data_IF_251878031265
#
_entry.id   IF_251878031265
#
_cell.length_a   1.000
_cell.length_b   1.000
_cell.length_c   1.000
_cell.angle_alpha   90.00
_cell.angle_beta   90.00
_cell.angle_gamma   90.00
#
_symmetry.space_group_name_H-M   'P 1'
#
loop_
_entity.id
_entity.type
_entity.pdbx_description
1 polymer ?
#
# COMPACT_ATOMS: atom_id res chain seq x y z
N UNK A 1 -11.28 -25.13 -16.95
CA UNK A 1 -11.63 -23.63 -17.04
C UNK A 1 -10.18 -23.28 -18.04
N UNK A 2 -9.95 -22.80 -19.37
CA UNK A 2 -8.79 -22.34 -19.89
C UNK A 2 -8.45 -21.04 -18.93
N UNK A 3 -7.63 -20.15 -19.00
CA UNK A 3 -6.91 -19.15 -18.32
C UNK A 3 -7.39 -18.15 -18.80
N UNK A 4 -7.98 -17.95 -19.63
CA UNK A 4 -8.60 -16.93 -20.39
C UNK A 4 -9.70 -16.48 -19.78
N UNK A 5 -10.31 -17.63 -19.73
CA UNK A 5 -12.01 -17.57 -19.09
C UNK A 5 -11.92 -17.78 -17.52
N UNK A 6 -10.81 -17.40 -16.91
CA UNK A 6 -11.03 -17.32 -15.27
C UNK A 6 -10.16 -15.82 -15.54
N UNK A 7 -9.25 -15.07 -16.18
CA UNK A 7 -9.18 -13.84 -16.03
C UNK A 7 -10.40 -12.55 -16.83
N UNK A 8 -11.22 -13.14 -17.68
CA UNK A 8 -12.48 -12.31 -18.12
C UNK A 8 -13.91 -12.32 -16.67
N UNK A 9 -13.93 -13.79 -16.32
CA UNK A 9 -14.61 -14.10 -14.84
C UNK A 9 -14.42 -12.70 -13.67
N UNK A 10 -12.95 -12.53 -13.29
CA UNK A 10 -12.39 -12.02 -12.39
C UNK A 10 -12.73 -10.18 -13.08
N UNK A 11 -13.05 -9.78 -14.19
CA UNK A 11 -12.55 -8.46 -14.78
C UNK A 11 -13.90 -8.31 -14.41
N UNK A 12 -14.85 -9.02 -14.95
CA UNK A 12 -17.11 -8.96 -15.21
C UNK A 12 -16.52 -8.81 -13.66
N UNK A 13 -16.52 -9.95 -12.49
CA UNK A 13 -16.98 -9.71 -11.43
C UNK A 13 -16.31 -8.68 -10.52
N UNK A 14 -15.32 -7.90 -10.66
CA UNK A 14 -14.75 -6.68 -10.23
C UNK A 14 -15.49 -5.29 -10.88
N UNK A 15 -16.16 -5.44 -11.95
CA UNK A 15 -16.73 -4.84 -13.11
C UNK A 15 -18.30 -4.66 -12.18
N UNK A 16 -18.81 -5.97 -11.38
CA UNK A 16 -19.81 -6.34 -10.79
C UNK A 16 -19.97 -5.46 -9.68
N UNK A 17 -19.00 -5.60 -8.80
CA UNK A 17 -19.08 -5.26 -7.39
C UNK A 17 -18.82 -3.61 -7.22
N UNK A 18 -17.63 -3.04 -8.34
CA UNK A 18 -17.98 -1.57 -8.36
C UNK A 18 -19.10 -0.99 -9.03
N UNK A 19 -20.04 -1.41 -9.67
CA UNK A 19 -20.98 -1.25 -10.02
C UNK A 19 -22.28 -0.83 -9.07
N UNK A 20 -22.11 -2.12 -8.12
CA UNK A 20 -23.02 -2.26 -7.05
C UNK A 20 -22.11 -1.37 -5.79
N UNK A 21 -20.99 -1.18 -5.90
CA UNK A 21 -20.71 -0.04 -4.80
C UNK A 21 -21.27 0.95 -5.08
N UNK A 22 -21.05 1.50 -6.46
CA UNK A 22 -21.82 3.23 -6.90
C UNK A 22 -23.26 3.04 -6.67
N UNK A 23 -24.05 1.77 -6.75
CA UNK A 23 -25.48 2.20 -6.34
C UNK A 23 -25.43 1.98 -4.98
N UNK A 24 -25.37 1.91 -4.23
CA UNK A 24 -25.19 1.88 -2.50
C UNK A 24 -24.76 3.13 -2.06
N UNK A 25 -23.41 3.93 -3.31
CA UNK A 25 -23.04 5.63 -3.08
C UNK A 25 -24.74 6.27 -3.45
N UNK A 26 -25.67 5.82 -4.31
CA UNK A 26 -26.38 6.60 -4.64
C UNK A 26 -27.58 6.58 -3.25
N UNK A 27 -27.52 5.47 -2.85
CA UNK A 27 -28.81 5.74 -1.32
C UNK A 27 -28.52 6.90 -0.20
N UNK A 28 -27.10 7.19 -0.35
CA UNK A 28 -27.00 8.47 0.41
C UNK A 28 -27.18 9.74 -0.01
N UNK A 29 -28.30 9.57 -1.08
CA UNK A 29 -28.92 10.75 -2.24
C UNK A 29 -28.09 12.15 -1.93
N UNK A 30 -26.37 12.04 -1.81
CA UNK A 30 -25.70 12.87 -2.45
C UNK A 30 -24.88 13.00 -3.24
N UNK A 31 -24.83 13.85 -4.49
CA UNK A 31 -24.16 13.94 -5.43
C UNK A 31 -22.57 13.84 -4.84
N UNK A 32 -22.39 14.89 -4.17
CA UNK A 32 -20.91 15.30 -3.23
C UNK A 32 -20.67 14.28 -2.80
N UNK A 33 -21.19 12.84 -2.86
CA UNK A 33 -20.71 11.39 -1.73
C UNK A 33 -20.36 10.77 -2.94
N UNK A 34 -21.06 10.46 -4.39
CA UNK A 34 -21.11 9.87 -5.53
C UNK A 34 -19.73 10.71 -6.20
N UNK A 35 -19.47 12.01 -6.10
CA UNK A 35 -18.36 12.27 -6.64
C UNK A 35 -16.45 11.98 -5.95
N UNK A 36 -16.97 12.19 -4.49
CA UNK A 36 -15.74 11.70 -3.82
C UNK A 36 -15.60 10.36 -3.86
N UNK A 37 -16.75 9.72 -3.88
CA UNK A 37 -16.31 7.80 -4.69
C UNK A 37 -15.80 7.46 -5.71
N UNK A 38 -15.90 8.54 -6.77
CA UNK A 38 -15.93 8.65 -7.99
C UNK A 38 -14.32 8.57 -8.45
N UNK A 39 -13.87 9.79 -7.66
CA UNK A 39 -12.42 10.52 -7.60
C UNK A 39 -11.58 9.69 -6.49
N UNK A 40 -12.05 9.03 -5.76
CA UNK A 40 -11.30 7.95 -5.20
C UNK A 40 -10.83 6.42 -6.10
N UNK A 41 -11.70 5.63 -6.70
CA UNK A 41 -11.82 5.31 -7.44
C UNK A 41 -11.01 5.34 -8.85
N UNK A 42 -11.08 6.89 -9.50
CA UNK A 42 -10.41 7.48 -10.44
C UNK A 42 -8.80 7.19 -9.81
N UNK A 43 -8.60 7.83 -8.59
CA UNK A 43 -7.39 7.81 -7.50
C UNK A 43 -6.15 6.19 -8.08
N UNK A 44 -7.12 5.54 -7.69
CA UNK A 44 -7.13 3.97 -7.28
C UNK A 44 -6.19 3.66 -9.23
N UNK A 45 -6.88 3.46 -9.82
CA UNK A 45 -6.95 3.32 -11.51
C UNK A 45 -5.74 3.89 -11.89
N UNK A 46 -5.58 5.06 -11.63
CA UNK A 46 -4.43 6.37 -11.98
C UNK A 46 -2.96 5.48 -11.50
N UNK A 47 -3.38 5.09 -9.83
CA UNK A 47 -1.90 4.13 -9.36
C UNK A 47 -1.92 3.55 -9.69
N UNK A 48 -2.46 2.33 -10.33
CA UNK A 48 -2.18 0.98 -11.17
C UNK A 48 -1.56 0.83 -12.18
N UNK A 49 -2.36 2.43 -12.78
CA UNK A 49 -1.88 2.46 -14.36
C UNK A 49 -0.22 2.53 -14.19
N UNK A 50 0.16 4.09 -13.32
CA UNK A 50 1.24 4.42 -13.17
C UNK A 50 2.24 3.38 -13.12
N UNK A 51 1.90 2.87 -12.01
CA UNK A 51 2.72 1.12 -11.13
C UNK A 51 2.97 0.26 -12.42
N UNK A 52 1.99 -0.13 -13.33
CA UNK A 52 1.84 -0.54 -14.20
C UNK A 52 3.25 -0.26 -15.59
N UNK A 53 3.14 0.90 -15.47
CA UNK A 53 3.74 1.65 -16.61
C UNK A 53 5.16 2.04 -16.19
N UNK A 54 5.65 2.05 -14.81
CA UNK A 54 7.17 1.47 -14.16
C UNK A 54 7.28 0.43 -13.58
N UNK A 55 7.07 -1.03 -14.22
CA UNK A 55 7.64 -2.25 -14.05
C UNK A 55 9.44 -2.23 -15.09
N UNK A 56 10.36 -2.65 -14.22
CA UNK A 56 11.32 -2.78 -14.63
C UNK A 56 11.95 -1.67 -14.47
N UNK A 57 11.62 -0.31 -14.46
CA UNK A 57 12.33 1.11 -14.93
C UNK A 57 12.95 1.92 -13.41
N UNK A 58 14.56 1.10 -13.45
CA UNK A 58 15.47 2.03 -12.89
C UNK A 58 15.25 3.13 -12.77
N UNK A 59 15.07 4.22 -13.74
CA UNK A 59 14.55 5.47 -13.43
C UNK A 59 13.89 5.92 -12.40
N UNK A 60 12.67 5.04 -12.05
CA UNK A 60 11.72 5.71 -11.20
C UNK A 60 12.36 6.22 -9.87
N UNK A 61 11.57 7.15 -9.40
CA UNK A 61 12.32 7.48 -8.04
C UNK A 61 11.46 7.63 -6.98
N UNK A 62 11.90 7.86 -5.40
CA UNK A 62 11.09 7.26 -4.53
C UNK A 62 9.68 8.13 -4.04
N UNK A 63 10.00 9.15 -5.07
CA UNK A 63 9.04 9.88 -4.77
C UNK A 63 7.53 9.53 -5.49
N UNK A 64 7.56 9.05 -6.83
CA UNK A 64 7.15 8.34 -8.00
C UNK A 64 6.33 7.26 -7.40
N UNK A 65 7.11 6.37 -6.32
CA UNK A 65 7.05 5.20 -5.33
C UNK A 65 5.64 5.48 -4.51
N UNK A 66 5.72 6.51 -3.86
CA UNK A 66 4.90 7.34 -2.47
C UNK A 66 4.05 7.60 -3.67
N UNK A 67 3.82 8.36 -4.40
CA UNK A 67 2.51 9.02 -5.11
C UNK A 67 2.07 7.76 -5.75
N UNK A 68 2.52 6.51 -6.32
CA UNK A 68 1.78 5.85 -7.06
C UNK A 68 1.20 4.81 -5.54
N UNK A 69 1.44 4.14 -4.53
CA UNK A 69 1.13 3.69 -3.36
C UNK A 69 0.18 4.92 -2.43
N UNK A 70 -0.27 5.99 -2.51
CA UNK A 70 -1.01 6.56 -2.26
C UNK A 70 -2.44 6.29 -2.80
N UNK A 71 -1.74 6.74 -4.33
CA UNK A 71 -3.03 6.82 -4.97
C UNK A 71 -3.56 5.06 -5.70
N UNK A 72 -2.93 4.16 -5.32
CA UNK A 72 -3.70 2.59 -5.64
C UNK A 72 -3.73 2.72 -4.26
N UNK A 73 -3.61 2.84 -2.97
CA UNK A 73 -3.72 1.93 -1.76
C UNK A 73 -4.20 3.04 -0.88
N UNK A 74 -3.45 4.05 -0.20
CA UNK A 74 -3.71 5.09 0.86
C UNK A 74 -4.83 6.03 0.33
N UNK A 75 -5.65 6.08 -1.17
CA UNK A 75 -6.75 6.76 -1.25
C UNK A 75 -8.16 6.01 -0.82
N UNK A 76 -7.99 4.97 -0.88
CA UNK A 76 -9.33 3.99 -0.19
C UNK A 76 -9.17 4.03 0.94
N UNK A 77 -8.27 3.98 2.31
CA UNK A 77 -7.98 4.17 3.67
C UNK A 77 -8.64 6.04 3.78
N UNK A 78 -7.81 6.65 3.40
CA UNK A 78 -8.17 8.07 3.23
C UNK A 78 -9.63 8.59 2.64
N UNK A 79 -10.15 7.68 1.82
CA UNK A 79 -11.71 8.08 1.86
C UNK A 79 -12.75 7.28 2.70
N UNK A 80 -11.93 6.08 3.31
CA UNK A 80 -12.93 5.52 4.45
C UNK A 80 -13.25 6.26 5.31
N UNK A 81 -11.78 6.77 6.14
CA UNK A 81 -11.87 7.65 7.14
C UNK A 81 -12.11 9.21 6.80
N UNK A 82 -12.09 9.77 6.19
CA UNK A 82 -12.24 11.10 5.51
C UNK A 82 -13.82 11.25 5.10
N UNK A 83 -14.42 10.35 4.59
CA UNK A 83 -15.65 10.13 4.31
C UNK A 83 -16.70 9.52 5.22
N UNK A 84 -16.43 9.08 5.99
CA UNK A 84 -17.09 8.93 7.57
C UNK A 84 -17.07 10.26 7.97
N UNK A 85 -16.04 10.46 8.35
CA UNK A 85 -16.08 12.07 8.97
C UNK A 85 -17.25 12.89 8.28
N UNK A 86 -17.01 13.22 7.03
CA UNK A 86 -17.76 13.57 6.12
C UNK A 86 -19.50 13.76 6.57
N UNK A 87 -19.86 12.26 6.48
CA UNK A 87 -21.14 12.02 6.63
C UNK A 87 -21.67 11.92 7.94
N UNK A 88 -20.51 12.26 8.68
CA UNK A 88 -21.28 12.09 10.26
C UNK A 88 -20.74 13.64 10.22
N UNK A 89 -20.70 14.98 9.88
CA UNK A 89 -20.86 16.72 9.47
C UNK A 89 -19.90 16.39 11.05
N UNK A 90 -18.79 15.82 10.56
CA UNK A 90 -17.77 16.82 11.81
C UNK A 90 -17.03 17.83 10.98
N UNK A 91 -16.54 19.34 11.61
CA UNK A 91 -15.89 20.24 11.19
C UNK A 91 -14.52 19.84 10.23
N UNK A 92 -14.09 21.03 9.22
CA UNK A 92 -13.89 20.73 8.04
C UNK A 92 -12.44 20.34 8.46
N UNK A 93 -11.94 20.88 9.53
CA UNK A 93 -10.48 20.35 10.56
C UNK A 93 -10.38 19.03 10.50
N UNK A 94 -11.46 18.69 11.64
CA UNK A 94 -11.16 17.42 12.18
C UNK A 94 -11.95 16.15 10.80
N UNK A 95 -12.77 16.74 9.47
CA UNK A 95 -12.36 15.75 8.50
C UNK A 95 -11.57 15.81 7.26
N UNK A 96 -10.89 16.59 7.70
CA UNK A 96 -8.86 16.98 6.99
C UNK A 96 -8.01 15.83 7.48
N UNK A 97 -7.98 15.67 9.35
CA UNK A 97 -7.53 15.23 9.98
C UNK A 97 -7.76 13.84 9.47
N UNK A 98 -9.32 13.48 9.37
CA UNK A 98 -9.43 11.71 9.09
C UNK A 98 -9.12 11.45 7.74
N UNK A 99 -8.95 12.74 6.82
CA UNK A 99 -8.37 12.57 5.90
C UNK A 99 -7.03 11.83 5.34
N UNK A 100 -6.04 12.63 6.32
CA UNK A 100 -4.90 12.35 6.23
C UNK A 100 -4.29 10.86 7.24
N UNK A 101 -5.15 10.92 8.20
CA UNK A 101 -5.26 9.34 9.19
C UNK A 101 -5.08 8.10 8.15
N UNK A 102 -6.21 8.27 7.11
CA UNK A 102 -6.18 7.01 6.34
C UNK A 102 -4.93 7.16 5.03
N UNK A 103 -4.60 8.51 4.93
CA UNK A 103 -3.54 8.09 4.02
C UNK A 103 -2.18 7.67 4.60
N UNK A 104 -2.08 8.17 6.07
CA UNK A 104 -0.61 7.51 6.45
C UNK A 104 -1.20 6.66 6.82
N UNK A 105 -2.26 5.48 7.30
CA UNK A 105 -2.30 4.36 7.45
C UNK A 105 -2.22 3.47 6.25
N UNK A 106 -3.03 3.93 5.29
CA UNK A 106 -2.94 3.18 3.73
C UNK A 106 -1.30 3.59 3.25
N UNK A 107 -0.46 3.93 3.38
CA UNK A 107 1.05 3.96 3.25
C UNK A 107 1.72 3.17 3.82
N UNK A 108 1.31 3.18 5.09
CA UNK A 108 2.30 2.02 6.26
C UNK A 108 1.76 0.70 5.73
N UNK A 109 0.74 0.65 5.53
CA UNK A 109 0.09 -0.70 5.04
C UNK A 109 0.68 -1.07 3.76
N UNK A 110 0.64 -0.49 2.61
CA UNK A 110 1.57 -0.74 1.35
C UNK A 110 2.94 -0.89 1.86
N UNK A 111 3.50 -0.14 2.37
CA UNK A 111 5.43 -0.24 2.48
C UNK A 111 5.22 -1.95 3.36
N UNK A 112 3.96 -2.29 4.41
CA UNK A 112 4.26 -3.66 5.13
C UNK A 112 4.13 -4.86 3.98
N UNK A 113 3.13 -4.82 3.47
CA UNK A 113 2.92 -5.38 1.77
C UNK A 113 4.13 -5.73 1.24
N UNK A 114 4.64 -4.67 0.91
CA UNK A 114 6.22 -4.56 0.12
C UNK A 114 6.89 -5.32 0.68
N UNK A 115 7.29 -5.34 2.29
CA UNK A 115 8.35 -6.21 2.85
C UNK A 115 7.62 -7.01 3.42
N UNK A 116 6.44 -7.74 3.34
CA UNK A 116 6.16 -9.39 3.36
C UNK A 116 6.37 -9.91 2.26
N UNK A 117 5.86 -9.32 0.73
CA UNK A 117 5.99 -9.90 -0.19
C UNK A 117 7.33 -10.52 -0.38
N UNK A 118 8.46 -9.10 0.10
CA UNK A 118 10.15 -10.07 0.28
C UNK A 118 10.53 -10.93 1.45
N UNK A 119 10.04 -10.85 2.35
CA UNK A 119 10.27 -11.80 3.30
C UNK A 119 9.24 -12.39 4.05
N UNK A 120 8.23 -12.53 3.72
CA UNK A 120 7.00 -13.68 4.05
C UNK A 120 7.25 -15.28 3.68
N UNK A 121 6.59 -16.17 4.52
CA UNK A 121 6.08 -17.27 4.22
C UNK A 121 4.92 -17.20 3.85
N UNK A 122 4.63 -17.94 2.51
CA UNK A 122 3.35 -18.08 1.99
C UNK A 122 2.10 -18.80 2.85
N UNK A 123 2.69 -19.88 3.40
CA UNK A 123 1.47 -20.40 4.26
C UNK A 123 0.88 -19.57 5.46
N UNK A 124 2.22 -18.88 5.94
CA UNK A 124 1.34 -18.04 7.11
C UNK A 124 0.37 -16.48 6.65
N UNK A 125 1.14 -16.33 5.48
CA UNK A 125 0.04 -15.16 5.02
C UNK A 125 -0.81 -15.47 4.08
N UNK A 126 -0.76 -16.59 3.59
CA UNK A 126 -2.39 -17.18 3.33
C UNK A 126 -2.65 -16.77 1.95
N UNK A 127 -1.25 -16.35 1.24
CA UNK A 127 -1.37 -15.83 -0.29
C UNK A 127 0.04 -15.81 -0.80
N UNK A 128 -0.08 -15.67 -1.95
CA UNK A 128 1.17 -15.81 -3.20
C UNK A 128 2.06 -14.43 -2.74
N UNK A 129 3.62 -15.12 -2.28
CA UNK A 129 4.66 -13.75 -1.96
C UNK A 129 5.29 -13.76 -3.15
N UNK A 130 6.62 -13.15 -3.41
CA UNK A 130 7.61 -12.68 -4.15
C UNK A 130 6.97 -12.78 -5.70
N UNK A 131 5.84 -12.10 -5.38
CA UNK A 131 5.12 -11.66 -7.16
C UNK A 131 5.34 -10.64 -7.23
N UNK A 132 6.19 -9.43 -6.79
CA UNK A 132 6.18 -8.00 -6.57
C UNK A 132 7.81 -8.03 -7.50
N UNK A 133 8.89 -8.96 -6.86
CA UNK A 133 10.16 -9.69 -7.65
C UNK A 133 9.86 -10.15 -9.45
N UNK A 134 8.81 -10.71 -8.97
CA UNK A 134 8.57 -11.32 -10.61
C UNK A 134 7.70 -10.65 -11.39
N UNK A 135 6.98 -9.81 -11.01
CA UNK A 135 6.48 -8.45 -11.86
C UNK A 135 7.65 -7.52 -12.01
N UNK A 136 8.87 -6.97 -11.60
CA UNK A 136 9.51 -6.12 -12.03
C UNK A 136 9.26 -4.49 -10.94
N UNK A 137 8.25 -4.92 -9.65
CA UNK A 137 8.51 -3.65 -9.12
C UNK A 137 9.06 -3.55 -8.51
N UNK A 138 9.51 -1.76 -8.50
CA UNK A 138 10.83 -1.01 -7.90
C UNK A 138 9.74 -1.07 -6.29
N UNK A 139 9.68 -1.86 -5.26
CA UNK A 139 9.13 -1.43 -3.75
C UNK A 139 10.34 -0.26 -2.98
N UNK A 140 10.08 0.13 -1.37
CA UNK A 140 10.88 0.86 -0.66
C UNK A 140 11.89 -0.19 -0.11
N UNK A 141 11.93 -1.30 -0.11
CA UNK A 141 13.29 -2.04 0.35
C UNK A 141 14.15 -2.26 -0.99
N UNK A 142 13.32 -2.28 -2.01
CA UNK A 142 14.23 -2.93 -3.34
C UNK A 142 14.88 -1.23 -3.58
N UNK A 143 14.54 -0.10 -3.02
CA UNK A 143 15.14 1.09 -3.26
C UNK A 143 16.02 0.75 -2.25
N UNK A 144 15.88 0.55 -1.41
CA UNK A 144 17.02 0.65 -0.20
C UNK A 144 18.23 -0.04 -0.52
N UNK A 145 18.02 -1.32 -1.37
CA UNK A 145 19.36 -2.35 -1.21
C UNK A 145 19.62 -1.35 -3.00
N UNK A 146 19.15 -0.88 -3.88
CA UNK A 146 20.27 -0.36 -4.68
C UNK A 146 20.76 0.92 -4.46
N UNK A 147 20.60 1.19 -3.38
CA UNK A 147 21.30 2.23 -2.90
C UNK A 147 21.94 2.04 -1.07
N UNK A 148 21.85 0.55 -1.24
CA UNK A 148 22.64 0.06 0.17
C UNK A 148 23.80 -0.18 0.40
N UNK A 149 24.92 0.76 -0.65
CA UNK A 149 26.45 0.94 -0.93
C UNK A 149 27.43 -0.80 -0.92
N UNK A 150 27.01 -1.64 -1.07
CA UNK A 150 27.49 -3.00 -1.74
C UNK A 150 27.05 -2.97 -3.02
N UNK A 151 28.64 -3.11 -4.00
CA UNK A 151 28.51 -2.88 -5.41
C UNK A 151 28.38 -3.87 -6.37
N UNK A 152 28.31 -5.57 -5.01
CA UNK A 152 28.03 -6.90 -5.36
C UNK A 152 26.35 -6.69 -5.63
N UNK A 153 25.84 -6.44 -4.33
CA UNK A 153 24.02 -6.56 -4.58
C UNK A 153 23.26 -5.28 -5.34
N UNK A 154 24.29 -4.12 -5.40
CA UNK A 154 23.40 -2.99 -6.51
C UNK A 154 23.71 -3.81 -7.57
N UNK A 155 24.78 -4.24 -8.12
CA UNK A 155 24.91 -4.67 -10.07
C UNK A 155 24.52 -6.11 -10.17
N UNK A 156 23.74 -6.81 -9.62
CA UNK A 156 23.06 -8.05 -9.17
C UNK A 156 21.79 -7.86 -9.50
N UNK A 157 21.36 -6.65 -8.37
CA UNK A 157 19.77 -6.21 -8.38
C UNK A 157 19.48 -5.63 -10.20
N UNK A 158 20.33 -4.89 -10.55
CA UNK A 158 20.42 -3.93 -11.46
C UNK A 158 20.92 -4.46 -12.47
N UNK A 159 21.20 -5.85 -13.04
CA UNK A 159 21.33 -6.23 -13.98
C UNK A 159 20.06 -7.33 -14.18
N UNK A 160 19.32 -8.07 -13.05
CA UNK A 160 18.24 -8.31 -13.15
C UNK A 160 16.98 -7.66 -13.51
N UNK A 161 16.81 -6.58 -12.96
CA UNK A 161 16.00 -5.66 -13.54
C UNK A 161 15.99 -5.32 -14.64
N UNK A 162 17.35 -4.75 -14.59
CA UNK A 162 17.19 -4.26 -16.88
C UNK A 162 17.43 -5.56 -17.92
N UNK A 163 17.69 -6.43 -17.46
CA UNK A 163 16.94 -8.03 -17.92
C UNK A 163 15.67 -8.35 -17.73
N UNK A 164 14.92 -8.13 -17.28
CA UNK A 164 13.38 -8.16 -16.64
C UNK A 164 13.88 -10.02 -16.20
N UNK A 165 14.63 -9.96 -15.15
CA UNK A 165 15.24 -11.48 -14.49
C UNK A 165 14.02 -11.04 -13.44
N UNK A 166 13.71 -12.39 -12.96
CA UNK A 166 12.69 -12.10 -11.34
C UNK A 166 14.35 -12.30 -10.21
N UNK A 167 14.18 -11.43 -9.17
CA UNK A 167 15.05 -10.87 -8.38
C UNK A 167 15.12 -12.32 -6.82
N UNK A 168 16.08 -12.78 -7.22
CA UNK A 168 15.92 -13.86 -6.21
C UNK A 168 16.42 -13.39 -5.00
N UNK A 169 15.70 -13.02 -4.25
CA UNK A 169 16.44 -12.41 -3.24
C UNK A 169 16.86 -13.25 -1.96
N UNK A 170 16.85 -14.44 -2.05
CA UNK A 170 17.36 -15.86 -1.43
C UNK A 170 19.08 -15.28 -1.23
N UNK A 171 19.45 -14.92 -2.81
CA UNK A 171 21.16 -14.83 -2.54
C UNK A 171 21.22 -13.84 -2.22
N UNK A 172 20.98 -13.04 -1.33
CA UNK A 172 21.12 -11.76 -0.23
C UNK A 172 20.41 -11.85 1.05
N UNK A 173 19.82 -12.79 1.25
CA UNK A 173 18.96 -12.78 2.76
C UNK A 173 20.08 -13.00 4.34
N UNK A 174 21.44 -13.86 3.67
CA UNK A 174 22.83 -13.89 4.45
C UNK A 174 23.44 -12.45 4.48
N UNK A 175 23.11 -11.19 3.68
CA UNK A 175 23.92 -10.07 3.74
C UNK A 175 22.86 -9.51 4.45
N UNK A 176 24.16 -8.68 5.46
CA UNK A 176 23.41 -7.84 6.29
C UNK A 176 22.59 -6.37 6.04
N UNK A 177 23.48 -6.26 4.66
CA UNK A 177 23.02 -4.90 4.43
C UNK A 177 21.49 -5.38 3.56
N UNK A 178 20.75 -6.30 3.44
CA UNK A 178 19.39 -7.48 2.90
C UNK A 178 18.46 -6.93 4.86
N UNK A 179 18.92 -6.96 5.80
CA UNK A 179 18.14 -6.54 6.70
C UNK A 179 18.29 -4.89 7.37
N UNK A 180 19.02 -4.78 6.73
CA UNK A 180 19.27 -2.62 6.88
C UNK A 180 18.65 -2.15 6.14
N UNK A 181 18.44 -2.47 4.79
CA UNK A 181 17.34 -2.33 3.85
C UNK A 181 16.05 -2.23 4.11
N UNK A 182 15.40 -3.46 4.66
CA UNK A 182 14.30 -4.08 5.04
C UNK A 182 14.05 -2.78 6.22
N UNK A 183 14.90 -3.33 7.35
CA UNK A 183 14.59 -2.23 8.68
C UNK A 183 14.03 -0.65 8.35
N UNK A 184 14.69 -0.76 7.35
CA UNK A 184 14.83 1.36 6.76
C UNK A 184 13.55 1.40 6.11
N UNK A 185 13.21 0.20 5.53
CA UNK A 185 11.61 0.38 5.06
C UNK A 185 10.52 0.38 5.82
N UNK A 186 10.59 -0.64 6.86
CA UNK A 186 10.44 -0.81 8.25
C UNK A 186 10.08 0.22 8.88
N UNK A 187 11.10 1.01 9.19
CA UNK A 187 11.07 1.97 10.00
C UNK A 187 10.44 3.14 9.66
N UNK A 188 10.10 3.62 8.21
CA UNK A 188 9.28 4.69 7.34
C UNK A 188 8.03 4.22 7.91
N UNK A 189 7.33 2.91 7.90
CA UNK A 189 5.86 2.38 7.47
C UNK A 189 5.44 2.67 9.49
N UNK A 190 6.62 2.31 10.03
CA UNK A 190 6.30 2.49 11.52
C UNK A 190 6.09 4.14 11.74
N UNK A 191 6.63 5.15 11.40
CA UNK A 191 6.71 6.49 11.27
C UNK A 191 5.14 6.76 11.27
N UNK A 192 4.96 6.59 9.59
CA UNK A 192 3.75 6.56 9.27
C UNK A 192 2.25 6.46 10.33
N UNK A 193 2.79 4.89 10.83
CA UNK A 193 1.68 4.28 11.62
C UNK A 193 1.70 5.26 12.73
N UNK A 194 2.48 5.48 13.86
CA UNK A 194 2.77 6.57 14.80
C UNK A 194 2.23 7.86 14.58
N UNK A 195 2.25 8.58 13.15
CA UNK A 195 2.13 9.94 12.97
C UNK A 195 0.03 9.53 12.79
N UNK A 196 -0.33 8.44 11.85
CA UNK A 196 -1.32 8.59 12.22
C UNK A 196 -2.25 8.03 13.58
N UNK A 197 -1.82 7.80 14.27
CA UNK A 197 -1.73 7.50 16.25
C UNK A 197 -1.99 8.87 16.50
N UNK A 198 -1.25 9.49 16.43
CA UNK A 198 -1.10 11.18 17.08
C UNK A 198 -2.81 11.79 16.51
N UNK A 199 -2.92 11.32 15.31
CA UNK A 199 -4.25 11.77 15.26
C UNK A 199 -5.17 11.19 15.91
N UNK A 200 -5.11 10.10 15.72
CA UNK A 200 -6.41 9.09 16.57
C UNK A 200 -6.79 9.45 18.08
N UNK A 201 -5.72 10.38 18.78
CA UNK A 201 -5.51 10.80 19.95
C UNK A 201 -5.70 12.10 19.98
N UNK A 202 -6.97 12.83 18.74
CA UNK A 202 -7.41 14.54 18.62
C UNK A 202 -8.74 13.98 18.63
N UNK A 203 -9.19 12.64 18.24
CA UNK A 203 -10.66 12.65 18.88
C UNK A 203 -10.94 12.11 20.05
N UNK A 204 -12.62 12.48 20.19
CA UNK A 204 -12.91 12.32 21.31
C UNK A 204 -12.80 10.68 21.64
N UNK A 205 -12.42 10.58 22.99
CA UNK A 205 -12.41 8.92 23.62
C UNK A 205 -13.45 8.22 23.58
N UNK A 206 -13.78 7.05 22.63
CA UNK A 206 -14.53 6.60 22.57
C UNK A 206 -14.59 4.91 22.22
N UNK A 207 -14.99 3.90 22.65
CA UNK A 207 -14.39 2.53 22.18
C UNK A 207 -14.15 2.21 20.54
N UNK A 208 -14.87 3.05 19.78
CA UNK A 208 -14.55 2.92 18.10
C UNK A 208 -13.06 3.56 18.27
N UNK A 209 -12.35 4.85 19.40
CA UNK A 209 -10.75 5.18 18.59
C UNK A 209 -10.24 4.19 19.05
N UNK A 210 -10.62 3.40 20.13
CA UNK A 210 -9.48 2.53 20.93
C UNK A 210 -9.39 1.45 20.35
N UNK A 211 -10.37 1.03 19.69
CA UNK A 211 -10.50 0.08 18.55
C UNK A 211 -9.47 0.25 16.87
N UNK A 212 -9.67 1.63 16.76
CA UNK A 212 -8.81 1.96 15.20
C UNK A 212 -7.08 1.99 16.12
N UNK A 213 -7.07 2.66 17.27
CA UNK A 213 -6.04 2.95 17.98
C UNK A 213 -5.26 1.45 18.01
N UNK A 214 -5.69 0.33 18.74
CA UNK A 214 -5.67 -1.40 18.60
C UNK A 214 -4.98 -1.65 17.28
N UNK A 215 -5.82 -1.42 16.14
CA UNK A 215 -4.95 -1.46 15.12
C UNK A 215 -4.15 -1.30 14.07
N UNK A 216 -3.83 -0.14 14.71
CA UNK A 216 -2.31 0.93 14.62
C UNK A 216 -1.41 -0.02 15.35
N UNK A 217 -1.56 -0.65 16.58
CA UNK A 217 -0.26 -1.31 17.19
C UNK A 217 -0.53 -2.84 16.74
N UNK A 218 -1.24 -3.38 16.13
CA UNK A 218 -1.24 -4.67 15.61
C UNK A 218 -0.46 -4.70 14.52
N UNK A 219 -0.71 -3.62 13.66
CA UNK A 219 0.30 -3.14 12.75
C UNK A 219 2.04 -3.11 13.09
N UNK A 220 1.92 -2.74 13.99
CA UNK A 220 2.95 -2.39 14.47
C UNK A 220 3.76 -3.96 14.52
N UNK A 221 3.09 -4.57 15.31
CA UNK A 221 3.87 -6.21 15.60
C UNK A 221 3.77 -6.63 14.58
N UNK A 222 2.74 -6.54 12.80
CA UNK A 222 3.04 -7.04 11.92
C UNK A 222 4.53 -6.62 11.26
N UNK A 223 4.57 -5.30 11.21
CA UNK A 223 5.95 -4.55 10.75
C UNK A 223 7.47 -5.24 11.14
N UNK A 224 6.93 -5.67 13.00
CA UNK A 224 8.11 -6.02 13.51
C UNK A 224 8.50 -7.90 13.42
N UNK A 225 7.23 -8.32 12.91
CA UNK A 225 7.36 -9.70 12.27
C UNK A 225 8.11 -10.04 11.17
N UNK A 226 8.25 -8.99 10.34
CA UNK A 226 8.98 -8.91 8.74
C UNK A 226 10.77 -8.35 8.99
N UNK A 227 11.19 -8.27 10.40
CA UNK A 227 12.61 -8.22 10.54
C UNK A 227 13.25 -9.36 10.52
#
# INVERSE_FOLDING_TARGET
GSPRGATSLAVLLGDVLFSHAMVLGTEFGSTEFCRRLANTVRNVCQGEVAQSSRLYDLSMTREEYFEIIRKKTASLFSAATGGAGWISGVTPEVEESLYQLGDLLGVAYQIYDDCLDMVGDEDDAGKTLHTDATKGKLTLPIFNLLECGDRNVEATLRDAIENREVVDYSAFQDNPVFAEALDKAIQVALEKNEAAREILWLLPQTEYREALAEMTFYMDELLNDCR
#
